data_IF_578217759030
#
_entry.id   IF_578217759030
#
_cell.length_a   1.000
_cell.length_b   1.000
_cell.length_c   1.000
_cell.angle_alpha   90.00
_cell.angle_beta   90.00
_cell.angle_gamma   90.00
#
_symmetry.space_group_name_H-M   'P 1'
#
loop_
_entity.id
_entity.type
_entity.pdbx_description
1 polymer ?
#
# COMPACT_ATOMS: atom_id res chain seq x y z
N UNK A 1 -25.59 21.71 -5.38
CA UNK A 1 -24.87 22.45 -5.16
C UNK A 1 -25.25 23.81 -5.86
N UNK A 2 -26.34 23.24 -7.35
CA UNK A 2 -26.97 24.55 -8.01
C UNK A 2 -28.46 25.34 -6.84
N UNK A 3 -28.39 24.72 -6.04
CA UNK A 3 -29.63 25.89 -5.14
C UNK A 3 -28.53 26.64 -4.25
N UNK A 4 -27.29 26.98 -4.47
CA UNK A 4 -26.58 27.40 -3.25
C UNK A 4 -27.30 27.49 -1.81
N UNK A 5 -28.01 26.37 -1.27
CA UNK A 5 -28.05 25.64 -0.24
C UNK A 5 -27.19 25.10 0.79
N UNK A 6 -25.97 25.77 0.69
CA UNK A 6 -24.79 25.59 1.66
C UNK A 6 -25.17 25.35 3.00
N UNK A 7 -25.34 25.95 3.18
CA UNK A 7 -25.84 26.08 5.08
C UNK A 7 -26.89 24.52 5.63
N UNK A 8 -27.38 24.33 5.16
CA UNK A 8 -28.12 22.74 4.90
C UNK A 8 -27.10 21.59 4.55
N UNK A 9 -26.08 21.47 4.57
CA UNK A 9 -25.38 20.72 4.05
C UNK A 9 -24.70 19.36 5.70
N UNK A 10 -25.37 18.45 5.19
CA UNK A 10 -24.65 17.52 6.47
C UNK A 10 -24.02 16.92 6.09
N UNK A 11 -22.05 17.47 6.11
CA UNK A 11 -20.63 17.15 6.08
C UNK A 11 -20.65 15.45 6.55
N UNK A 12 -20.99 15.35 7.83
CA UNK A 12 -20.91 13.72 8.29
C UNK A 12 -21.72 13.12 6.60
N UNK A 13 -22.68 13.16 6.10
CA UNK A 13 -23.58 12.15 4.91
C UNK A 13 -23.01 12.56 3.67
N UNK A 14 -22.00 13.36 3.76
CA UNK A 14 -20.93 13.75 2.47
C UNK A 14 -19.96 12.74 2.32
N UNK A 15 -20.54 11.93 0.67
CA UNK A 15 -19.29 10.65 0.29
C UNK A 15 -18.01 11.19 -0.18
N UNK A 16 -17.19 10.18 0.01
CA UNK A 16 -15.92 10.14 0.35
C UNK A 16 -15.09 11.39 -1.05
N UNK A 17 -15.13 10.47 -2.49
CA UNK A 17 -15.29 11.33 -3.39
C UNK A 17 -15.74 12.66 -3.79
N UNK A 18 -17.10 13.02 -3.05
CA UNK A 18 -17.77 14.06 -2.92
C UNK A 18 -17.34 15.83 -1.99
N UNK A 19 -16.71 14.78 -1.08
CA UNK A 19 -15.61 16.03 0.07
C UNK A 19 -14.73 15.96 -0.61
N UNK A 20 -13.61 14.96 -1.04
CA UNK A 20 -12.41 15.52 -1.70
C UNK A 20 -12.79 16.41 -3.28
N UNK A 21 -13.62 16.20 -3.95
CA UNK A 21 -13.98 17.10 -5.43
C UNK A 21 -14.73 18.59 -4.80
N UNK A 22 -14.99 18.75 -3.88
CA UNK A 22 -15.98 19.79 -3.73
C UNK A 22 -15.31 20.45 -2.36
N UNK A 23 -14.18 20.23 -1.59
CA UNK A 23 -14.00 20.85 -0.83
C UNK A 23 -13.36 22.02 -0.53
N UNK A 24 -12.55 22.40 -1.47
CA UNK A 24 -12.65 24.22 -2.02
C UNK A 24 -14.01 24.90 -1.91
N UNK A 25 -15.30 24.42 -2.57
CA UNK A 25 -16.27 24.76 -2.51
C UNK A 25 -16.99 25.19 -1.25
N UNK A 26 -16.14 23.61 -0.17
CA UNK A 26 -17.00 23.81 1.13
C UNK A 26 -16.94 25.42 1.88
N UNK A 27 -15.47 25.25 2.14
CA UNK A 27 -14.35 26.21 2.36
C UNK A 27 -14.72 27.65 2.07
N UNK A 28 -14.99 27.63 0.73
CA UNK A 28 -15.36 28.74 0.20
C UNK A 28 -16.78 29.42 0.28
N UNK A 29 -17.83 28.64 0.68
CA UNK A 29 -19.30 29.07 0.80
C UNK A 29 -19.56 28.80 2.35
N UNK A 30 -19.26 27.62 2.93
CA UNK A 30 -19.70 27.54 4.43
C UNK A 30 -18.49 27.45 5.24
N UNK A 31 -17.14 28.40 5.15
CA UNK A 31 -16.10 28.37 6.28
C UNK A 31 -16.61 27.47 7.37
N UNK A 32 -17.11 28.76 8.35
CA UNK A 32 -16.83 28.33 9.68
C UNK A 32 -17.17 26.77 10.00
N UNK A 33 -18.82 26.03 9.34
CA UNK A 33 -19.51 25.12 9.75
C UNK A 33 -18.29 23.85 9.32
N UNK A 34 -17.83 24.07 7.93
CA UNK A 34 -16.85 23.06 7.61
C UNK A 34 -15.72 22.83 7.99
N UNK A 35 -15.11 23.83 8.64
CA UNK A 35 -14.04 23.91 9.40
C UNK A 35 -13.92 23.47 10.60
N UNK A 36 -15.30 23.65 11.35
CA UNK A 36 -15.27 22.99 12.72
C UNK A 36 -15.74 21.71 12.43
N UNK A 37 -16.29 21.30 11.04
CA UNK A 37 -16.96 19.68 11.03
C UNK A 37 -15.20 18.96 10.49
N UNK A 38 -14.51 19.76 10.41
CA UNK A 38 -13.33 19.17 10.09
C UNK A 38 -12.28 18.65 11.31
N UNK A 39 -12.39 20.02 12.35
CA UNK A 39 -11.95 19.86 14.08
C UNK A 39 -12.65 18.83 14.41
N UNK A 40 -14.18 18.46 14.48
CA UNK A 40 -14.92 17.44 14.99
C UNK A 40 -14.39 16.42 14.28
N UNK A 41 -14.12 15.87 13.53
CA UNK A 41 -13.44 14.41 12.58
C UNK A 41 -12.35 14.48 13.61
N UNK A 42 -11.21 15.52 13.47
CA UNK A 42 -9.83 15.71 14.18
C UNK A 42 -10.18 15.02 15.69
N UNK A 43 -10.48 15.64 16.47
CA UNK A 43 -11.32 15.17 17.69
C UNK A 43 -11.74 13.93 17.79
N UNK A 44 -12.37 13.23 16.80
CA UNK A 44 -13.00 12.07 17.45
C UNK A 44 -14.19 12.54 17.37
N UNK A 45 -15.00 13.51 17.47
CA UNK A 45 -16.04 13.36 17.46
C UNK A 45 -17.74 13.42 16.26
N UNK A 46 -16.90 13.16 15.34
CA UNK A 46 -17.49 13.08 14.01
C UNK A 46 -16.81 11.86 13.10
N UNK A 47 -17.26 11.55 11.95
CA UNK A 47 -16.99 10.45 11.05
C UNK A 47 -16.63 10.99 9.43
N UNK A 48 -15.59 11.28 9.26
CA UNK A 48 -15.44 11.53 7.58
C UNK A 48 -15.45 9.84 6.57
N UNK A 49 -15.75 9.64 5.29
CA UNK A 49 -16.17 8.61 4.48
C UNK A 49 -14.69 9.19 3.85
N UNK A 50 -13.83 7.54 3.78
CA UNK A 50 -13.03 7.38 3.13
C UNK A 50 -13.08 6.25 2.22
N UNK A 51 -14.00 5.22 2.52
CA UNK A 51 -14.11 3.78 1.75
C UNK A 51 -13.98 3.87 0.46
N UNK A 52 -14.43 4.42 -0.28
CA UNK A 52 -14.51 4.76 -1.95
C UNK A 52 -13.27 5.27 -2.93
N UNK A 53 -12.40 5.76 -1.88
CA UNK A 53 -11.01 6.35 -2.31
C UNK A 53 -10.18 5.56 -2.32
N UNK A 54 -9.10 4.94 -3.20
CA UNK A 54 -7.99 4.57 -3.10
C UNK A 54 -6.72 5.15 -2.53
N UNK A 55 -5.57 4.85 -2.02
CA UNK A 55 -4.62 5.69 -1.04
C UNK A 55 -4.05 6.69 -1.80
N UNK A 56 -3.37 5.93 -3.22
CA UNK A 56 -3.28 7.35 -3.89
C UNK A 56 -3.84 7.93 -4.45
N UNK A 57 -5.23 8.10 -4.56
CA UNK A 57 -6.30 9.05 -4.85
C UNK A 57 -6.74 10.10 -3.31
N UNK A 58 -6.40 9.85 -2.26
CA UNK A 58 -6.38 10.24 -1.06
C UNK A 58 -4.70 10.81 -0.83
N UNK A 59 -3.96 10.59 -1.19
CA UNK A 59 -2.64 10.65 -0.97
C UNK A 59 -1.90 11.84 -2.10
N UNK A 60 -2.96 12.04 -3.17
CA UNK A 60 -2.14 13.30 -4.40
C UNK A 60 -2.04 14.63 -4.33
N UNK A 61 -2.89 15.14 -3.42
CA UNK A 61 -2.49 16.41 -2.69
C UNK A 61 -1.12 16.38 -1.97
N UNK A 62 -0.98 15.37 -0.96
CA UNK A 62 0.33 15.80 0.11
C UNK A 62 1.80 14.77 -1.37
N UNK A 63 1.22 14.13 -2.17
CA UNK A 63 2.49 13.95 -3.47
C UNK A 63 2.54 15.39 -4.57
N UNK A 64 1.91 15.68 -4.94
CA UNK A 64 2.30 17.37 -5.01
C UNK A 64 2.77 18.11 -3.48
N UNK A 65 2.80 17.97 -2.73
CA UNK A 65 3.74 18.90 -1.57
C UNK A 65 2.50 19.60 -0.74
N UNK A 66 1.19 20.16 -1.33
CA UNK A 66 0.12 20.30 -0.82
C UNK A 66 -0.19 20.32 0.41
N UNK A 67 -0.69 20.72 1.33
CA UNK A 67 -1.61 20.90 2.61
C UNK A 67 -2.82 20.45 2.41
N UNK A 68 -3.32 19.45 2.73
CA UNK A 68 -4.57 18.95 2.16
C UNK A 68 -5.49 18.22 4.11
N UNK A 69 -6.24 19.04 4.84
CA UNK A 69 -6.65 18.75 6.03
C UNK A 69 -7.88 17.31 5.86
N UNK A 70 -8.60 17.57 4.80
CA UNK A 70 -9.44 16.68 4.34
C UNK A 70 -8.67 15.24 4.00
N UNK A 71 -7.33 15.48 2.93
CA UNK A 71 -7.05 14.44 2.59
C UNK A 71 -6.33 13.65 3.57
N UNK A 72 -5.77 14.45 4.78
CA UNK A 72 -5.22 14.08 6.19
C UNK A 72 -6.18 12.83 6.52
N UNK A 73 -7.67 13.38 7.29
CA UNK A 73 -8.43 13.06 8.06
C UNK A 73 -8.83 11.53 7.02
N UNK A 74 -9.23 11.56 5.79
CA UNK A 74 -9.82 10.92 4.69
C UNK A 74 -8.52 9.52 4.95
N UNK A 75 -7.01 9.81 4.75
CA UNK A 75 -5.83 8.84 4.79
C UNK A 75 -6.19 8.38 6.44
N UNK A 76 -5.89 8.84 7.87
CA UNK A 76 -6.00 8.52 8.98
C UNK A 76 -7.11 7.77 9.08
N UNK A 77 -8.46 7.93 8.87
CA UNK A 77 -9.60 7.18 8.69
C UNK A 77 -9.65 5.64 7.85
N UNK A 78 -8.67 6.27 6.75
CA UNK A 78 -8.48 4.77 5.72
C UNK A 78 -7.61 3.61 6.76
N UNK A 79 -6.40 4.22 7.48
CA UNK A 79 -5.04 3.30 8.27
C UNK A 79 -6.66 2.96 9.77
N UNK A 80 -6.96 4.21 10.25
CA UNK A 80 -7.89 3.16 11.40
C UNK A 80 -8.88 1.86 11.06
N UNK A 81 -9.83 2.13 9.70
CA UNK A 81 -10.10 1.19 9.30
C UNK A 81 -9.70 -0.55 8.55
N UNK A 82 -8.34 0.00 8.29
CA UNK A 82 -7.75 -1.26 8.06
C UNK A 82 -6.77 -2.06 8.83
N UNK A 83 -6.55 -1.12 9.80
CA UNK A 83 -5.87 -1.75 11.82
C UNK A 83 -6.78 -2.49 12.19
N UNK A 84 -8.16 -1.59 11.86
CA UNK A 84 -9.33 -2.44 12.98
C UNK A 84 -9.57 -4.19 12.26
N UNK A 85 -9.07 -4.05 11.46
CA UNK A 85 -9.40 -5.35 10.99
C UNK A 85 -8.23 -6.40 10.67
N UNK A 86 -6.84 -5.58 11.35
CA UNK A 86 -5.82 -6.55 11.32
C UNK A 86 -5.08 -6.49 9.88
N UNK A 87 -5.21 -6.01 8.96
CA UNK A 87 -4.97 -5.83 7.58
C UNK A 87 -3.30 -5.51 7.08
N UNK A 88 -2.52 -6.29 6.81
CA UNK A 88 -1.46 -5.94 6.58
C UNK A 88 -0.42 -5.65 7.75
N UNK A 89 -0.88 -6.42 8.55
CA UNK A 89 0.24 -6.13 10.19
C UNK A 89 1.63 -6.61 9.96
N UNK A 90 1.69 -7.84 9.24
CA UNK A 90 3.02 -8.76 8.64
C UNK A 90 3.56 -8.68 7.75
N UNK A 91 3.45 -7.18 7.15
CA UNK A 91 4.04 -6.78 5.72
C UNK A 91 5.25 -6.06 5.94
N UNK A 92 5.75 -5.87 4.54
CA UNK A 92 7.06 -4.79 4.50
C UNK A 92 7.17 -4.08 2.90
N UNK A 93 7.05 -3.19 3.12
CA UNK A 93 7.53 -3.04 1.25
C UNK A 93 8.49 -2.22 1.06
N UNK A 94 9.01 -2.39 0.06
CA UNK A 94 10.24 -2.63 -1.42
C UNK A 94 9.37 -1.16 -2.07
N UNK A 95 10.08 0.15 -2.24
CA UNK A 95 9.62 1.09 -2.81
C UNK A 95 10.42 1.03 -3.84
N UNK A 96 10.03 0.99 -5.59
CA UNK A 96 10.91 1.18 -6.50
C UNK A 96 10.75 3.03 -6.75
N UNK A 97 11.90 3.83 -6.19
CA UNK A 97 11.12 5.63 -6.35
C UNK A 97 11.92 5.58 -8.01
N UNK A 98 12.53 4.83 -8.81
CA UNK A 98 12.95 5.61 -9.38
C UNK A 98 12.34 6.14 -10.55
N UNK A 99 13.62 7.00 -11.65
CA UNK A 99 12.77 8.03 -13.42
C UNK A 99 11.70 7.29 -13.81
N UNK A 100 12.23 5.68 -13.62
CA UNK A 100 10.98 5.09 -14.55
C UNK A 100 9.57 5.12 -14.01
N UNK A 101 9.51 4.94 -12.79
CA UNK A 101 8.16 4.87 -11.85
C UNK A 101 7.66 6.35 -12.04
N UNK A 102 7.78 7.26 -12.94
CA UNK A 102 7.48 8.54 -13.15
C UNK A 102 5.81 8.45 -13.80
N UNK A 103 4.75 9.08 -12.73
CA UNK A 103 3.63 9.16 -13.20
C UNK A 103 2.63 8.61 -11.90
N UNK A 104 1.31 7.88 -12.27
CA UNK A 104 0.26 7.10 -11.25
C UNK A 104 1.52 5.63 -10.98
N UNK A 105 2.18 5.04 -11.66
CA UNK A 105 2.90 4.04 -10.74
C UNK A 105 3.92 4.75 -9.17
N UNK A 106 4.54 5.49 -9.56
CA UNK A 106 5.53 6.32 -8.96
C UNK A 106 3.96 6.82 -7.62
N UNK A 107 2.97 7.07 -7.63
CA UNK A 107 2.01 7.56 -6.39
C UNK A 107 1.34 6.96 -6.14
N UNK A 108 1.15 5.64 -6.57
CA UNK A 108 0.79 4.55 -6.22
C UNK A 108 1.87 3.97 -5.22
N UNK A 109 3.02 3.50 -5.72
CA UNK A 109 4.30 3.05 -5.08
C UNK A 109 4.18 3.44 -3.75
N UNK A 110 4.48 4.70 -3.85
CA UNK A 110 4.76 5.57 -2.53
C UNK A 110 3.51 5.67 -1.63
N UNK A 111 2.24 5.42 -2.08
CA UNK A 111 1.24 5.93 -1.18
C UNK A 111 0.94 4.49 -0.37
N UNK A 112 1.47 3.51 -1.24
CA UNK A 112 1.36 1.82 -0.77
C UNK A 112 2.23 1.40 0.17
N UNK A 113 3.42 1.77 0.01
CA UNK A 113 4.29 1.95 1.01
C UNK A 113 4.74 2.68 2.49
N UNK A 114 4.06 3.74 2.74
CA UNK A 114 3.53 4.61 3.81
C UNK A 114 2.18 4.26 4.30
N UNK A 115 1.20 3.37 3.37
CA UNK A 115 0.19 2.98 4.26
C UNK A 115 0.09 1.41 4.78
N UNK A 116 1.51 0.70 4.34
CA UNK A 116 2.11 -0.57 4.88
C UNK A 116 2.75 -0.13 6.00
N UNK A 117 3.76 1.00 6.03
CA UNK A 117 4.52 0.96 7.28
C UNK A 117 3.07 1.35 8.13
N UNK A 118 2.45 2.41 7.76
CA UNK A 118 1.41 2.87 9.04
C UNK A 118 0.72 1.48 9.41
N UNK A 119 0.21 0.58 9.14
CA UNK A 119 -0.35 -0.51 9.40
C UNK A 119 0.63 -1.92 9.98
N UNK A 120 2.05 -2.20 9.60
CA UNK A 120 2.73 -2.73 10.11
C UNK A 120 2.71 -2.65 11.84
N UNK A 121 3.10 -3.40 12.73
CA UNK A 121 3.49 -3.81 13.90
C UNK A 121 4.61 -3.70 14.46
N UNK A 122 5.01 -3.18 15.37
CA UNK A 122 6.63 -3.38 15.63
C UNK A 122 7.22 -4.54 15.53
N UNK A 123 8.39 -4.85 15.04
CA UNK A 123 9.59 -3.83 14.74
C UNK A 123 9.86 -3.36 13.25
N UNK A 124 8.43 -3.68 12.73
CA UNK A 124 8.32 -3.37 11.27
C UNK A 124 7.87 -2.02 10.93
N UNK A 125 6.73 -1.22 12.30
CA UNK A 125 5.86 -0.08 12.19
C UNK A 125 6.91 1.27 11.65
N UNK A 126 6.21 2.01 10.53
CA UNK A 126 6.99 2.99 9.85
C UNK A 126 8.35 3.04 9.32
N UNK A 127 8.11 1.38 8.69
CA UNK A 127 9.43 1.62 8.12
C UNK A 127 9.20 0.92 6.53
N UNK A 128 10.28 0.85 5.43
CA UNK A 128 10.34 0.66 4.28
C UNK A 128 11.48 0.34 3.77
N UNK A 129 11.96 -0.26 3.06
CA UNK A 129 13.00 -0.81 2.14
C UNK A 129 13.13 -0.29 0.79
N UNK A 130 14.38 0.31 0.61
CA UNK A 130 15.11 0.59 -0.69
C UNK A 130 15.03 0.09 -1.79
N UNK A 131 14.73 0.07 -3.14
CA UNK A 131 14.86 -0.71 -4.25
C UNK A 131 16.04 -0.17 -4.18
N UNK A 132 17.33 -0.94 -4.18
CA UNK A 132 18.57 -0.70 -4.68
C UNK A 132 19.93 -1.95 -4.83
N UNK A 133 20.72 -1.67 -5.24
CA UNK A 133 21.70 -3.13 -4.30
C UNK A 133 21.63 -3.07 -3.53
N UNK A 134 22.01 -2.36 -2.81
CA UNK A 134 21.91 -1.99 -1.47
C UNK A 134 20.40 -1.76 -0.39
N UNK A 135 20.53 -2.70 -0.23
CA UNK A 135 18.27 -1.90 -0.02
C UNK A 135 19.02 -1.80 1.88
N UNK A 136 17.92 -0.65 1.65
CA UNK A 136 18.29 -0.32 3.13
C UNK A 136 17.13 -0.21 4.64
N UNK A 137 16.62 -0.78 5.55
CA UNK A 137 15.70 -0.42 6.14
C UNK A 137 15.47 1.05 6.75
N UNK A 138 14.72 1.96 5.93
CA UNK A 138 14.39 3.54 6.30
C UNK A 138 12.66 3.49 7.16
N UNK A 139 12.83 4.27 8.48
CA UNK A 139 12.49 4.45 9.00
C UNK A 139 11.82 5.80 8.22
N UNK A 140 10.49 5.97 8.30
CA UNK A 140 9.96 6.99 7.07
C UNK A 140 9.49 8.40 8.47
N UNK A 141 10.09 9.41 8.51
CA UNK A 141 10.14 10.32 8.97
C UNK A 141 8.77 11.48 8.77
N UNK A 142 7.96 11.83 9.52
CA UNK A 142 7.12 13.07 9.47
C UNK A 142 6.01 13.01 10.48
N UNK A 143 5.15 14.07 10.70
CA UNK A 143 3.86 13.59 11.18
C UNK A 143 2.61 14.32 10.51
N UNK A 144 2.83 14.73 9.06
CA UNK A 144 2.06 14.60 8.04
C UNK A 144 1.91 14.18 7.21
N UNK A 145 0.94 13.46 6.58
CA UNK A 145 0.95 13.13 4.94
C UNK A 145 1.78 13.30 4.38
N UNK A 146 2.10 14.67 4.00
CA UNK A 146 2.72 15.36 2.77
C UNK A 146 4.16 14.64 3.63
N UNK A 147 4.44 15.04 4.83
CA UNK A 147 6.77 14.98 5.33
C UNK A 147 6.43 13.25 5.01
N UNK A 148 5.25 12.51 5.03
CA UNK A 148 6.18 11.28 5.14
C UNK A 148 5.74 10.90 3.31
N UNK A 149 4.74 10.71 2.61
CA UNK A 149 5.06 10.59 1.10
C UNK A 149 5.95 11.43 0.76
N UNK A 150 6.85 12.87 1.15
CA UNK A 150 8.10 13.54 0.37
C UNK A 150 9.25 12.84 0.79
N UNK A 151 9.50 11.64 2.20
CA UNK A 151 10.33 11.13 2.94
C UNK A 151 10.56 10.55 1.76
N UNK A 152 9.53 9.23 1.27
CA UNK A 152 9.51 7.84 0.77
C UNK A 152 10.44 8.49 -0.59
N UNK A 153 9.39 9.62 -1.32
CA UNK A 153 9.93 9.92 -2.69
C UNK A 153 11.22 10.97 -2.97
N UNK A 154 12.13 10.78 -1.45
CA UNK A 154 13.66 11.33 -1.82
C UNK A 154 14.18 9.96 -1.30
N UNK A 155 14.08 8.87 -1.03
CA UNK A 155 14.63 7.81 -0.86
C UNK A 155 15.53 7.50 -1.88
N UNK A 156 17.00 6.86 -1.76
CA UNK A 156 17.71 6.35 -2.88
C UNK A 156 17.27 4.83 -3.27
N UNK A 157 17.95 5.09 -4.52
CA UNK A 157 16.93 3.96 -5.54
C UNK A 157 18.40 3.86 -6.45
N UNK A 158 18.42 2.02 -6.97
CA UNK A 158 19.48 1.87 -8.14
C UNK A 158 18.43 0.95 -9.22
N UNK A 159 19.25 0.64 -9.99
CA UNK A 159 18.54 -0.09 -11.39
C UNK A 159 18.03 -1.37 -11.48
N UNK A 160 18.20 -1.94 -10.05
CA UNK A 160 18.00 -2.86 -9.99
C UNK A 160 17.68 -3.24 -8.15
N UNK A 161 17.48 -4.70 -7.85
CA UNK A 161 17.87 -4.68 -6.57
C UNK A 161 17.96 -6.31 -5.88
N UNK A 162 18.92 -6.43 -4.84
CA UNK A 162 19.25 -7.18 -4.29
C UNK A 162 18.47 -7.67 -3.13
N UNK A 163 17.72 -8.87 -3.47
CA UNK A 163 16.60 -9.37 -2.69
C UNK A 163 17.23 -10.05 -1.61
N UNK A 164 18.16 -10.86 -1.61
CA UNK A 164 18.61 -11.42 -0.72
C UNK A 164 19.47 -10.87 0.38
N UNK A 165 20.00 -9.54 0.13
CA UNK A 165 19.83 -8.69 0.80
C UNK A 165 18.66 -7.70 1.72
N UNK A 166 17.82 -7.53 0.98
CA UNK A 166 16.72 -7.28 1.51
C UNK A 166 15.61 -8.15 2.45
N UNK A 167 16.14 -9.75 2.39
CA UNK A 167 15.80 -10.97 3.19
C UNK A 167 17.26 -10.81 4.19
N UNK A 168 18.15 -10.53 4.15
CA UNK A 168 19.10 -10.38 4.89
C UNK A 168 19.08 -9.12 5.84
N UNK A 169 18.51 -8.21 5.34
CA UNK A 169 17.86 -6.88 6.42
C UNK A 169 16.09 -7.46 7.59
N UNK A 170 15.73 -7.82 6.73
CA UNK A 170 14.54 -8.63 7.47
C UNK A 170 14.69 -9.76 9.10
N UNK A 171 15.75 -10.47 8.30
CA UNK A 171 16.11 -11.59 9.30
C UNK A 171 16.91 -11.52 10.31
N UNK A 172 18.30 -10.13 10.04
CA UNK A 172 18.87 -9.70 11.22
C UNK A 172 17.95 -8.83 12.01
N UNK A 173 16.93 -7.94 11.45
CA UNK A 173 15.99 -7.26 12.18
C UNK A 173 15.20 -8.41 13.22
N UNK A 174 14.82 -9.45 12.53
CA UNK A 174 14.38 -10.05 13.69
C UNK A 174 15.09 -11.03 14.33
N UNK A 175 16.43 -11.64 14.37
CA UNK A 175 17.31 -12.15 15.10
C UNK A 175 17.70 -11.17 16.58
N UNK A 176 18.27 -9.45 15.90
CA UNK A 176 18.31 -8.68 16.88
C UNK A 176 17.23 -8.35 18.09
N UNK A 177 16.20 -8.22 17.64
CA UNK A 177 15.19 -8.02 18.57
C UNK A 177 14.27 -9.06 19.16
N UNK A 178 14.82 -10.76 18.69
CA UNK A 178 14.05 -11.87 18.95
C UNK A 178 13.00 -11.94 19.17
N UNK A 179 12.52 -11.78 17.77
CA UNK A 179 11.41 -11.49 17.05
C UNK A 179 10.35 -13.07 17.58
N UNK A 180 9.16 -12.67 17.98
CA UNK A 180 8.37 -14.37 17.78
C UNK A 180 7.81 -14.30 16.50
N UNK A 181 8.01 -16.02 15.69
CA UNK A 181 7.67 -16.42 14.75
C UNK A 181 6.35 -15.31 13.89
N UNK A 182 5.48 -15.46 14.98
CA UNK A 182 4.26 -15.14 14.63
C UNK A 182 4.30 -13.27 14.58
N UNK A 183 4.88 -12.50 14.84
CA UNK A 183 5.52 -11.56 14.24
C UNK A 183 6.60 -10.88 12.98
N UNK A 184 7.08 -12.05 12.90
CA UNK A 184 7.48 -12.32 11.61
C UNK A 184 6.84 -11.92 10.15
N UNK A 185 7.55 -10.90 9.19
CA UNK A 185 7.34 -10.39 8.27
C UNK A 185 6.99 -11.62 7.36
N UNK A 186 5.52 -12.30 6.85
CA UNK A 186 4.93 -13.13 6.20
C UNK A 186 4.82 -12.22 4.55
N UNK A 187 4.98 -10.94 4.29
CA UNK A 187 5.30 -10.78 3.14
C UNK A 187 5.72 -9.61 2.27
N UNK A 188 6.89 -9.75 1.77
CA UNK A 188 7.68 -8.65 1.30
C UNK A 188 6.62 -7.90 -0.17
N UNK A 189 6.02 -7.23 -0.33
CA UNK A 189 5.71 -5.77 -0.92
C UNK A 189 6.71 -5.31 -2.12
N UNK A 190 6.76 -5.85 -3.31
CA UNK A 190 7.89 -4.82 -4.01
C UNK A 190 7.19 -4.55 -5.22
N UNK A 191 6.93 -2.94 -5.26
CA UNK A 191 6.63 -2.19 -6.09
C UNK A 191 7.60 -1.37 -7.20
N UNK A 192 7.10 -1.84 -8.32
CA UNK A 192 7.93 -1.77 -9.40
C UNK A 192 7.63 -1.63 -10.58
N UNK A 193 7.97 -1.02 -11.81
CA UNK A 193 7.35 -0.74 -13.24
C UNK A 193 8.30 -2.33 -13.92
N UNK A 194 9.48 -2.42 -13.45
CA UNK A 194 10.47 -3.86 -14.38
C UNK A 194 9.70 -4.66 -14.14
N UNK A 195 10.59 -6.03 -15.04
CA UNK A 195 9.73 -7.43 -14.55
C UNK A 195 10.72 -7.84 -13.62
N UNK A 196 10.32 -9.11 -12.81
CA UNK A 196 11.20 -9.42 -11.38
C UNK A 196 12.60 -10.13 -11.99
N UNK A 197 12.01 -10.75 -13.11
CA UNK A 197 13.90 -11.37 -13.32
C UNK A 197 14.89 -10.33 -13.93
N UNK A 198 14.59 -9.04 -14.45
CA UNK A 198 15.48 -7.69 -14.89
C UNK A 198 15.79 -7.33 -13.50
N UNK A 199 14.56 -7.02 -12.45
CA UNK A 199 15.34 -6.53 -11.34
C UNK A 199 15.94 -7.48 -10.26
N UNK A 200 15.66 -8.72 -10.36
CA UNK A 200 16.89 -9.47 -9.38
C UNK A 200 17.82 -9.89 -10.15
N UNK A 201 19.47 -9.12 -9.18
CA UNK A 201 20.65 -9.37 -10.27
C UNK A 201 21.23 -10.56 -10.57
N UNK A 202 20.81 -11.95 -10.24
CA UNK A 202 21.20 -13.08 -9.62
C UNK A 202 19.92 -14.49 -10.22
N UNK A 203 20.57 -15.39 -10.11
CA UNK A 203 19.36 -16.78 -10.28
C UNK A 203 18.50 -16.63 -9.19
N UNK A 204 17.17 -16.32 -9.18
CA UNK A 204 16.25 -16.65 -7.88
C UNK A 204 16.20 -17.77 -7.25
N UNK A 205 16.25 -18.86 -8.35
CA UNK A 205 16.17 -20.32 -7.63
C UNK A 205 17.22 -20.57 -6.42
N UNK A 206 18.52 -19.92 -7.08
CA UNK A 206 19.65 -20.24 -5.85
C UNK A 206 19.13 -19.43 -4.66
N UNK A 207 19.14 -18.17 -5.37
CA UNK A 207 18.54 -16.94 -3.95
C UNK A 207 18.17 -17.64 -2.92
N UNK A 208 16.95 -17.62 -3.31
CA UNK A 208 15.62 -18.27 -2.50
C UNK A 208 16.36 -19.92 -1.85
N UNK A 209 17.18 -20.73 -2.39
CA UNK A 209 17.85 -21.30 -1.26
C UNK A 209 18.50 -21.23 -0.42
N UNK A 210 19.31 -20.34 -0.57
CA UNK A 210 19.92 -19.68 0.32
C UNK A 210 19.39 -19.03 1.26
N UNK A 211 18.30 -18.15 1.13
CA UNK A 211 17.71 -17.71 2.20
C UNK A 211 16.82 -18.51 2.98
N UNK A 212 16.35 -19.24 2.45
CA UNK A 212 15.55 -20.38 2.95
C UNK A 212 16.67 -21.15 4.17
N UNK A 213 17.68 -21.41 3.73
CA UNK A 213 18.78 -22.23 4.41
C UNK A 213 19.09 -21.11 5.54
N UNK A 214 19.43 -20.02 5.13
CA UNK A 214 19.71 -18.70 6.30
C UNK A 214 18.58 -18.44 7.73
N UNK A 215 17.39 -18.57 6.99
CA UNK A 215 15.90 -18.41 7.72
C UNK A 215 16.25 -19.75 8.45
N UNK A 216 16.04 -20.62 8.33
CA UNK A 216 16.39 -22.40 9.06
C UNK A 216 17.32 -22.07 9.87
N UNK A 217 18.30 -21.84 9.97
CA UNK A 217 19.55 -21.81 10.60
C UNK A 217 19.37 -20.40 11.86
N UNK A 218 19.01 -19.42 11.45
CA UNK A 218 18.30 -18.67 12.75
C UNK A 218 16.75 -18.92 12.77
N UNK A 219 16.39 -20.20 12.87
CA UNK A 219 15.14 -20.43 13.94
C UNK A 219 13.91 -19.89 12.89
N UNK A 220 14.01 -19.23 12.13
CA UNK A 220 12.93 -19.04 11.44
C UNK A 220 12.19 -20.05 10.25
N UNK A 221 12.97 -21.09 10.14
CA UNK A 221 12.37 -21.85 8.42
C UNK A 221 11.17 -22.17 8.49
N UNK A 222 10.24 -21.89 9.16
CA UNK A 222 8.62 -21.88 8.76
C UNK A 222 8.15 -20.64 8.76
N UNK A 223 8.69 -19.57 8.72
CA UNK A 223 8.15 -17.85 8.57
C UNK A 223 8.78 -17.64 7.42
N UNK A 224 9.93 -17.83 6.58
CA UNK A 224 10.25 -17.75 5.61
C UNK A 224 9.38 -16.46 4.19
N UNK A 225 9.19 -15.34 4.66
CA UNK A 225 8.56 -14.33 3.86
C UNK A 225 8.15 -14.41 2.31
N UNK A 226 7.45 -14.24 1.73
CA UNK A 226 6.97 -14.45 0.34
C UNK A 226 7.41 -13.32 -0.30
N UNK A 227 7.75 -13.00 -1.18
CA UNK A 227 7.65 -11.72 -2.37
C UNK A 227 6.20 -11.73 -3.12
N UNK A 228 5.52 -10.91 -2.59
CA UNK A 228 4.89 -10.44 -4.14
C UNK A 228 5.50 -9.22 -4.84
N UNK A 229 5.94 -9.04 -6.14
CA UNK A 229 6.31 -8.63 -6.91
C UNK A 229 5.31 -7.88 -7.74
N UNK A 230 4.81 -6.42 -7.96
CA UNK A 230 3.91 -5.37 -8.04
C UNK A 230 4.33 -4.60 -9.24
N UNK A 231 4.40 -5.51 -10.72
CA UNK A 231 4.19 -4.66 -11.33
C UNK A 231 3.37 -3.73 -11.83
N UNK A 232 3.55 -2.16 -11.73
CA UNK A 232 2.44 -1.22 -11.72
C UNK A 232 2.58 0.22 -12.58
N UNK A 233 3.72 -0.47 -13.85
CA UNK A 233 2.65 -0.18 -15.51
C UNK A 233 1.66 -0.81 -15.70
N UNK A 234 1.53 0.09 -16.79
CA UNK A 234 0.74 -0.75 -17.83
C UNK A 234 0.88 -1.63 -18.51
N UNK A 235 0.56 -2.57 -18.78
CA UNK A 235 0.09 -3.98 -18.93
C UNK A 235 -1.47 -4.76 -19.01
N UNK A 236 -2.01 -5.34 -19.52
CA UNK A 236 -3.41 -6.12 -19.57
C UNK A 236 -3.30 -6.73 -17.96
N UNK A 237 -4.15 -6.49 -16.87
CA UNK A 237 -3.77 -7.17 -15.77
C UNK A 237 -4.10 -8.84 -15.59
N UNK A 238 -3.11 -9.16 -15.83
CA UNK A 238 -2.90 -10.40 -15.55
C UNK A 238 -2.79 -11.40 -13.92
N UNK A 239 -3.74 -11.71 -13.78
CA UNK A 239 -3.95 -12.31 -12.49
C UNK A 239 -2.21 -13.05 -12.05
N UNK A 240 -2.55 -13.42 -11.14
CA UNK A 240 -0.64 -13.80 -10.73
C UNK A 240 0.18 -14.73 -11.74
N UNK A 241 1.24 -14.78 -11.96
CA UNK A 241 2.36 -15.66 -13.23
C UNK A 241 3.24 -15.85 -12.32
N UNK A 242 3.48 -16.97 -11.54
CA UNK A 242 5.01 -16.92 -11.13
C UNK A 242 5.05 -18.30 -11.12
N UNK A 243 6.22 -18.63 -12.10
CA UNK A 243 6.66 -19.99 -11.74
C UNK A 243 8.17 -20.59 -10.82
N UNK A 244 8.18 -19.18 -10.07
CA UNK A 244 9.41 -19.17 -9.15
C UNK A 244 9.16 -19.37 -7.67
N UNK A 245 10.10 -20.30 -6.65
CA UNK A 245 9.41 -20.54 -5.75
C UNK A 245 9.19 -18.89 -4.79
N UNK A 246 8.41 -18.85 -3.84
CA UNK A 246 8.74 -17.50 -2.51
C UNK A 246 7.82 -16.49 -3.50
N UNK A 247 7.78 -16.38 -4.67
CA UNK A 247 7.22 -15.34 -5.43
C UNK A 247 6.34 -15.62 -6.46
N UNK A 248 5.30 -14.29 -6.01
CA UNK A 248 3.83 -14.09 -6.76
C UNK A 248 4.42 -12.96 -7.66
N UNK A 249 4.08 -12.46 -8.29
CA UNK A 249 4.04 -11.66 -9.81
C UNK A 249 2.12 -11.21 -9.65
N UNK A 250 2.44 -9.87 -9.93
CA UNK A 250 1.38 -9.29 -10.02
C UNK A 250 1.48 -7.96 -10.76
N UNK A 251 0.87 -8.04 -12.33
CA UNK A 251 1.07 -6.84 -13.09
C UNK A 251 -0.12 -6.30 -13.72
N UNK A 252 -0.33 -5.12 -13.53
CA UNK A 252 -0.92 -3.83 -14.19
C UNK A 252 -1.78 -3.54 -12.84
N UNK A 253 -2.06 -2.26 -13.07
CA UNK A 253 -2.74 -1.43 -12.13
C UNK A 253 -4.31 -1.19 -12.14
N UNK A 254 -4.93 -2.36 -11.63
CA UNK A 254 -6.33 -1.41 -11.83
C UNK A 254 -7.06 -1.11 -9.95
N UNK A 255 -8.22 -0.06 -10.10
CA UNK A 255 -9.06 0.55 -9.19
C UNK A 255 -9.33 -0.83 -8.51
N UNK A 256 -10.04 -1.90 -9.26
CA UNK A 256 -10.87 -3.19 -8.26
C UNK A 256 -9.66 -4.39 -7.94
N UNK A 257 -8.62 -4.36 -8.68
CA UNK A 257 -7.34 -5.19 -7.33
C UNK A 257 -6.78 -4.37 -6.70
N UNK A 258 -6.49 -3.24 -6.59
CA UNK A 258 -6.36 -2.30 -5.44
C UNK A 258 -7.26 -3.06 -4.14
N UNK A 259 -8.90 -2.55 -4.70
CA UNK A 259 -9.59 -2.43 -3.37
C UNK A 259 -9.88 -4.30 -3.29
N UNK A 260 -9.05 -5.18 -3.99
CA UNK A 260 -9.76 -6.74 -3.43
C UNK A 260 -8.35 -6.99 -2.37
N UNK A 261 -6.94 -6.42 -2.88
CA UNK A 261 -5.89 -6.24 -2.16
C UNK A 261 -5.83 -5.93 -1.11
N UNK A 262 -6.67 -4.40 -0.72
CA UNK A 262 -7.38 -4.06 0.53
C UNK A 262 -8.49 -4.86 1.84
N UNK A 263 -8.89 -5.18 1.11
CA UNK A 263 -10.33 -6.44 1.64
C UNK A 263 -9.32 -7.36 2.33
N UNK A 264 -8.42 -8.06 1.35
CA UNK A 264 -7.70 -8.95 1.61
C UNK A 264 -6.33 -9.25 2.76
N UNK A 265 -5.84 -8.45 3.33
CA UNK A 265 -5.02 -8.48 4.07
C UNK A 265 -4.04 -8.30 3.14
N UNK A 266 -3.53 -7.96 1.87
CA UNK A 266 -2.51 -8.05 1.14
C UNK A 266 -2.35 -9.75 0.81
N UNK A 267 -2.93 -10.37 1.25
CA UNK A 267 -3.09 -12.09 0.33
C UNK A 267 -3.79 -11.86 -1.23
N UNK A 268 -2.57 -12.05 -1.68
CA UNK A 268 -2.71 -11.93 -3.47
C UNK A 268 -2.73 -13.72 -3.60
N UNK A 269 -3.85 -14.15 -3.99
CA UNK A 269 -4.42 -15.21 -4.80
C UNK A 269 -5.38 -15.50 -6.09
N UNK A 270 -4.39 -15.77 -6.96
CA UNK A 270 -4.78 -15.49 -8.63
C UNK A 270 -6.76 -15.91 -8.14
N UNK A 271 -6.48 -17.24 -8.06
CA UNK A 271 -7.81 -18.26 -7.65
C UNK A 271 -9.16 -17.23 -7.43
N UNK A 272 -8.62 -16.82 -6.22
CA UNK A 272 -9.40 -16.13 -4.42
C UNK A 272 -9.73 -14.39 -5.24
N UNK A 273 -9.21 -13.95 -6.19
CA UNK A 273 -8.97 -12.82 -6.84
C UNK A 273 -10.20 -13.14 -7.73
N UNK A 274 -9.64 -14.16 -8.82
CA UNK A 274 -10.71 -14.13 -10.09
C UNK A 274 -12.09 -14.02 -9.55
N UNK A 275 -12.46 -15.28 -8.36
CA UNK A 275 -13.77 -15.96 -7.84
C UNK A 275 -14.47 -14.16 -7.15
N UNK A 276 -13.61 -13.53 -6.47
CA UNK A 276 -13.96 -12.58 -6.13
C UNK A 276 -14.73 -11.23 -7.34
N UNK A 277 -13.58 -11.16 -8.35
CA UNK A 277 -13.83 -10.88 -9.31
C UNK A 277 -15.22 -10.65 -9.75
N UNK A 278 -15.66 -12.34 -10.31
CA UNK A 278 -16.93 -12.87 -10.87
C UNK A 278 -17.83 -13.71 -9.99
N UNK A 279 -17.95 -13.03 -8.75
CA UNK A 279 -18.60 -12.88 -7.49
C UNK A 279 -20.25 -12.30 -7.31
N UNK A 280 -19.51 -10.92 -8.12
CA UNK A 280 -20.95 -9.94 -8.52
C UNK A 280 -21.91 -10.35 -8.83
N UNK A 281 -23.45 -9.87 -8.35
CA UNK A 281 -24.22 -10.86 -8.82
C UNK A 281 -24.58 -10.62 -10.15
N UNK A 282 -23.99 -9.64 -10.84
CA UNK A 282 -23.74 -9.72 -12.71
C UNK A 282 -23.20 -10.83 -13.29
N UNK A 283 -22.60 -11.64 -12.05
CA UNK A 283 -21.88 -12.79 -12.83
C UNK A 283 -22.40 -14.02 -12.72
N UNK A 284 -23.31 -13.68 -11.73
CA UNK A 284 -24.10 -14.91 -11.51
C UNK A 284 -25.35 -15.54 -12.47
N UNK A 285 -25.89 -14.52 -13.38
CA UNK A 285 -26.59 -14.69 -14.67
C UNK A 285 -25.92 -15.77 -15.63
N UNK A 286 -24.53 -15.74 -15.75
CA UNK A 286 -23.86 -16.04 -16.70
C UNK A 286 -24.32 -17.83 -16.80
N UNK A 287 -24.71 -17.89 -17.66
CA UNK A 287 -24.48 -19.52 -17.61
C UNK A 287 -23.39 -19.88 -18.64
N UNK A 288 -22.57 -21.09 -18.46
CA UNK A 288 -21.85 -21.88 -18.88
C UNK A 288 -22.20 -22.65 -20.22
N UNK A 289 -22.32 -22.66 -21.23
CA UNK A 289 -22.23 -23.24 -22.09
C UNK A 289 -20.91 -24.34 -22.85
N UNK A 290 -21.19 -25.21 -22.61
CA UNK A 290 -20.29 -27.02 -22.54
C UNK A 290 -20.75 -27.00 -24.21
#
# INVERSE_FOLDING_TARGET
>A
MSAQRWSELPYTRVASVAMRRYKVLFKKHDEERFDKYLEDVEAGKAKISAGALLPHEIAAAAYRGEDDDVSELQWRRMVDDLRSKGSLCNCISVCDVSGSMTGTPMEVCIALGVLTSELSEEPWAGKVITFSERPELQLINGKTLREKMRFVQRMEWDMNTNFQAVFDQILRTAVETRLAPEKMIRTVFVYSDMEFDEASGHSWNTDYKVICQKFRDAGYGDVVPQIIFWNLRDSKSTPVTSTQPGVAMVSGFSKNFLKIFLKRDGVVNPEAIMMEAIAGDEYQKLAVFD
#
